data_IF_359705784987
#
_entry.id   IF_359705784987
#
_cell.length_a   1.000
_cell.length_b   1.000
_cell.length_c   1.000
_cell.angle_alpha   90.00
_cell.angle_beta   90.00
_cell.angle_gamma   90.00
#
_symmetry.space_group_name_H-M   'P 1'
#
loop_
_entity.id
_entity.type
_entity.pdbx_description
1 polymer ?
#
# COMPACT_ATOMS: atom_id res chain seq x y z
N UNK A 1 -1.49 -25.44 -15.76
CA UNK A 1 -2.37 -25.88 -14.86
C UNK A 1 -2.44 -26.06 -13.53
N UNK A 2 -1.37 -26.82 -12.57
CA UNK A 2 -0.90 -26.73 -11.47
C UNK A 2 -0.71 -25.66 -10.35
N UNK A 3 -0.52 -24.82 -11.40
CA UNK A 3 -0.34 -22.73 -10.57
C UNK A 3 -1.52 -22.16 -10.54
N UNK A 4 -2.19 -23.04 -11.78
CA UNK A 4 -4.06 -22.24 -11.33
C UNK A 4 -4.93 -22.93 -9.95
N UNK A 5 -4.20 -24.11 -10.16
CA UNK A 5 -5.21 -24.74 -8.94
C UNK A 5 -4.81 -24.46 -7.29
N UNK A 6 -3.11 -24.02 -7.70
CA UNK A 6 -2.65 -23.59 -6.44
C UNK A 6 -2.83 -22.22 -6.16
N UNK A 7 -3.03 -21.22 -7.03
CA UNK A 7 -3.81 -19.99 -6.46
C UNK A 7 -4.98 -20.26 -6.31
N UNK A 8 -6.33 -21.10 -7.00
CA UNK A 8 -7.51 -20.94 -6.47
C UNK A 8 -7.14 -21.37 -4.72
N UNK A 9 -6.65 -22.39 -4.67
CA UNK A 9 -6.45 -23.13 -3.17
C UNK A 9 -5.58 -21.63 -1.86
N UNK A 10 -4.88 -20.94 -2.19
CA UNK A 10 -4.35 -19.93 -1.59
C UNK A 10 -5.55 -18.75 -1.65
N UNK A 11 -6.08 -18.10 -2.80
CA UNK A 11 -7.09 -17.37 -2.84
C UNK A 11 -8.36 -18.08 -1.88
N UNK A 12 -8.65 -19.61 -1.96
CA UNK A 12 -9.68 -20.09 -1.07
C UNK A 12 -9.38 -19.98 0.14
N UNK A 13 -8.28 -20.24 0.53
CA UNK A 13 -7.80 -20.35 2.19
C UNK A 13 -7.95 -18.71 2.72
N UNK A 14 -7.34 -18.24 2.01
CA UNK A 14 -7.27 -16.38 2.09
C UNK A 14 -8.47 -15.90 2.28
N UNK A 15 -9.54 -16.50 1.87
CA UNK A 15 -11.31 -15.83 1.83
C UNK A 15 -11.69 -16.34 2.89
N UNK A 16 -11.38 -17.76 3.18
CA UNK A 16 -11.93 -18.52 4.37
C UNK A 16 -10.85 -17.73 5.93
N UNK A 17 -10.29 -17.85 5.45
CA UNK A 17 -9.48 -17.31 6.82
C UNK A 17 -9.64 -15.73 7.62
N UNK A 18 -10.18 -14.73 5.81
CA UNK A 18 -9.99 -13.32 6.56
C UNK A 18 -11.69 -13.42 7.05
N UNK A 19 -12.56 -14.22 6.69
CA UNK A 19 -14.15 -14.29 7.39
C UNK A 19 -14.09 -14.78 9.01
N UNK A 20 -13.20 -15.69 9.20
CA UNK A 20 -12.73 -16.44 10.68
C UNK A 20 -11.68 -14.88 11.19
N UNK A 21 -10.54 -14.31 10.77
CA UNK A 21 -10.00 -13.55 11.31
C UNK A 21 -10.65 -12.23 12.00
N UNK A 22 -11.60 -12.06 10.99
CA UNK A 22 -12.67 -11.19 11.12
C UNK A 22 -12.94 -11.03 12.22
N UNK A 23 -13.87 -11.56 12.91
CA UNK A 23 -14.32 -12.29 14.77
C UNK A 23 -12.72 -11.66 15.93
N UNK A 24 -11.37 -12.38 16.25
CA UNK A 24 -10.91 -11.99 17.19
C UNK A 24 -10.61 -10.33 16.71
N UNK A 25 -10.46 -9.81 15.35
CA UNK A 25 -10.06 -8.51 15.00
C UNK A 25 -11.25 -7.43 15.33
N UNK A 26 -12.30 -7.74 15.19
CA UNK A 26 -13.78 -6.98 15.26
C UNK A 26 -13.67 -7.38 17.23
N UNK A 27 -13.42 -8.38 17.83
CA UNK A 27 -13.42 -8.25 19.77
C UNK A 27 -12.24 -6.86 20.26
N UNK A 28 -10.71 -7.24 19.14
CA UNK A 28 -9.56 -6.20 19.30
C UNK A 28 -9.67 -4.96 19.24
N UNK A 29 -10.82 -4.18 18.24
CA UNK A 29 -11.43 -3.13 17.88
C UNK A 29 -12.01 -2.43 18.92
N UNK A 30 -13.15 -3.32 19.42
CA UNK A 30 -14.18 -3.13 20.19
C UNK A 30 -13.45 -2.77 21.44
N UNK A 31 -13.04 -3.74 22.08
CA UNK A 31 -12.57 -3.65 23.48
C UNK A 31 -11.29 -2.42 23.56
N UNK A 32 -10.41 -2.24 22.73
CA UNK A 32 -9.58 -1.23 22.22
C UNK A 32 -10.08 0.13 22.20
N UNK A 33 -11.29 0.51 21.23
CA UNK A 33 -12.16 1.65 21.00
C UNK A 33 -12.10 2.39 21.85
N UNK A 34 -12.29 2.46 23.12
CA UNK A 34 -11.93 3.62 24.55
C UNK A 34 -10.88 4.12 24.41
N UNK A 35 -10.08 3.17 24.10
CA UNK A 35 -8.58 3.99 24.90
C UNK A 35 -7.59 4.30 23.52
N UNK A 36 -8.17 3.35 22.23
CA UNK A 36 -7.10 3.61 21.31
C UNK A 36 -7.86 4.21 20.18
N UNK A 37 -8.13 5.70 20.09
CA UNK A 37 -8.98 6.14 18.89
C UNK A 37 -8.06 6.32 17.67
N UNK A 38 -7.10 5.75 17.37
CA UNK A 38 -6.50 5.84 16.52
C UNK A 38 -5.95 4.51 15.77
N UNK A 39 -7.34 3.45 16.40
CA UNK A 39 -6.92 2.07 16.15
C UNK A 39 -5.62 1.03 16.25
N UNK A 40 -4.87 1.69 16.92
CA UNK A 40 -3.46 1.09 16.94
C UNK A 40 -3.16 0.07 16.89
N UNK A 41 -3.90 -0.76 17.77
CA UNK A 41 -3.87 -2.10 18.22
C UNK A 41 -4.19 -3.06 17.70
N UNK A 42 -5.44 -2.41 16.66
CA UNK A 42 -6.01 -2.92 15.67
C UNK A 42 -5.59 -3.65 14.20
N UNK A 43 -5.08 -1.59 13.83
CA UNK A 43 -4.40 -1.93 12.56
C UNK A 43 -3.09 -2.96 12.95
N UNK A 44 -2.48 -2.62 13.95
CA UNK A 44 -1.23 -3.54 13.97
C UNK A 44 -1.49 -5.38 13.89
N UNK A 45 -2.78 -5.65 14.49
CA UNK A 45 -3.14 -7.06 14.17
C UNK A 45 -3.69 -7.34 12.53
N UNK A 46 -4.22 -6.22 12.10
CA UNK A 46 -4.14 -6.35 10.86
C UNK A 46 -3.35 -6.44 9.78
N UNK A 47 -1.83 -5.93 10.39
CA UNK A 47 -0.71 -5.92 9.80
C UNK A 47 -0.04 -6.82 9.60
N UNK A 48 0.46 -7.39 11.34
CA UNK A 48 0.46 -9.14 11.54
C UNK A 48 -0.16 -9.89 10.18
N UNK A 49 -1.09 -9.78 10.55
CA UNK A 49 -1.77 -10.89 9.66
C UNK A 49 -1.87 -10.88 8.37
N UNK A 50 -1.85 -9.45 7.60
CA UNK A 50 -1.53 -9.41 6.24
C UNK A 50 -0.15 -10.13 5.98
N UNK A 51 0.94 -9.52 6.97
CA UNK A 51 2.02 -10.17 6.87
C UNK A 51 2.06 -11.58 6.43
N UNK A 52 1.23 -12.40 7.56
CA UNK A 52 1.26 -13.57 7.56
C UNK A 52 1.01 -14.35 6.20
N UNK A 53 -0.43 -13.72 5.23
CA UNK A 53 -0.65 -14.49 4.10
C UNK A 53 1.14 -14.12 3.24
N UNK A 54 1.91 -13.20 3.28
CA UNK A 54 3.52 -13.13 2.73
C UNK A 54 3.54 -14.80 2.65
N UNK A 55 3.78 -15.75 3.59
CA UNK A 55 4.42 -17.23 4.00
C UNK A 55 3.94 -17.81 2.99
N UNK A 56 2.58 -17.98 2.44
CA UNK A 56 1.93 -18.98 2.09
C UNK A 56 1.99 -18.73 0.42
N UNK A 57 3.14 -17.80 0.27
CA UNK A 57 3.32 -17.61 -1.14
C UNK A 57 5.06 -18.39 -1.00
N UNK A 58 4.90 -19.78 -2.11
CA UNK A 58 6.01 -20.34 -1.83
C UNK A 58 7.38 -19.72 -2.87
N UNK A 59 8.82 -20.12 -2.30
CA UNK A 59 9.73 -20.06 -2.80
C UNK A 59 9.68 -18.24 -3.42
N UNK A 60 9.32 -17.53 -2.42
CA UNK A 60 9.23 -16.45 -2.47
C UNK A 60 9.83 -15.80 -1.08
N UNK A 61 10.95 -14.71 -1.73
CA UNK A 61 12.04 -13.92 -0.57
C UNK A 61 11.63 -12.58 -1.24
N UNK A 62 12.32 -12.01 0.25
CA UNK A 62 11.58 -10.17 0.34
C UNK A 62 12.64 -9.63 0.91
N UNK A 63 13.52 -9.25 0.29
CA UNK A 63 14.70 -8.15 0.27
C UNK A 63 14.38 -6.73 0.77
N UNK A 64 14.64 -6.09 2.18
CA UNK A 64 14.00 -4.69 2.18
C UNK A 64 15.09 -4.08 2.37
N UNK A 65 15.68 -2.68 1.61
CA UNK A 65 16.77 -1.84 2.05
C UNK A 65 15.94 -0.71 2.51
N UNK A 66 16.89 0.12 3.19
CA UNK A 66 16.88 1.23 4.45
C UNK A 66 15.47 1.36 4.72
N UNK A 67 15.03 0.38 5.82
CA UNK A 67 13.74 0.44 6.64
C UNK A 67 14.00 1.46 7.41
N UNK A 68 14.94 1.80 8.26
CA UNK A 68 15.22 2.51 8.92
C UNK A 68 14.60 3.99 8.25
N UNK A 69 14.14 4.62 7.39
CA UNK A 69 14.32 5.74 6.84
C UNK A 69 12.45 5.75 6.59
N UNK A 70 11.70 4.71 7.10
CA UNK A 70 10.13 5.12 6.60
C UNK A 70 10.01 5.60 7.81
N UNK A 71 9.36 6.65 7.36
CA UNK A 71 8.53 7.92 8.31
C UNK A 71 7.20 7.12 9.58
N UNK A 72 7.90 6.91 10.31
CA UNK A 72 7.10 6.37 11.45
C UNK A 72 6.21 7.52 12.22
N UNK A 73 4.94 7.10 12.16
CA UNK A 73 4.19 8.32 13.03
C UNK A 73 3.90 9.66 12.18
N UNK A 74 4.68 10.26 11.08
CA UNK A 74 4.75 11.71 10.60
C UNK A 74 3.89 11.59 9.73
N UNK A 75 3.09 12.64 9.26
CA UNK A 75 2.24 13.06 8.45
C UNK A 75 3.60 12.93 7.27
N UNK A 76 2.37 12.17 6.44
CA UNK A 76 3.58 12.66 4.77
C UNK A 76 2.59 11.87 3.44
N UNK A 77 3.06 11.66 2.49
CA UNK A 77 2.29 10.89 1.16
C UNK A 77 3.35 9.86 0.97
N UNK A 78 2.94 8.84 1.31
CA UNK A 78 3.97 7.75 0.79
C UNK A 78 3.48 7.49 -0.49
N UNK A 79 4.58 6.68 -1.24
CA UNK A 79 4.27 6.61 -2.51
C UNK A 79 4.83 5.37 -3.07
N UNK A 80 4.47 4.51 -4.19
CA UNK A 80 5.17 3.50 -4.55
C UNK A 80 4.77 3.16 -5.88
N UNK A 81 5.26 2.32 -6.65
CA UNK A 81 5.38 1.92 -8.06
C UNK A 81 4.30 0.55 -7.76
N UNK A 82 3.06 0.03 -9.02
CA UNK A 82 2.25 -0.99 -8.37
C UNK A 82 2.23 -2.07 -9.36
N UNK A 83 2.98 -3.01 -8.81
CA UNK A 83 3.23 -4.16 -9.85
C UNK A 83 2.44 -5.33 -9.68
N UNK A 84 1.91 -5.72 -8.74
CA UNK A 84 0.78 -6.82 -8.15
C UNK A 84 0.60 -6.88 -6.63
N UNK A 85 -0.82 -7.64 -6.55
CA UNK A 85 -1.22 -7.37 -5.40
C UNK A 85 -0.73 -7.90 -4.33
N UNK A 86 0.97 -8.51 -4.33
CA UNK A 86 1.47 -9.05 -3.58
C UNK A 86 2.07 -7.68 -3.02
N UNK A 87 2.16 -6.22 -3.87
CA UNK A 87 2.51 -5.47 -3.13
C UNK A 87 2.25 -4.81 -2.07
N UNK A 88 1.00 -5.53 -1.77
CA UNK A 88 0.38 -4.50 -0.37
C UNK A 88 0.44 -5.39 0.48
N UNK A 89 0.99 -7.36 0.34
CA UNK A 89 1.19 -7.89 1.59
C UNK A 89 2.71 -7.73 1.74
N UNK A 90 3.77 -7.22 0.76
CA UNK A 90 5.09 -6.97 0.53
C UNK A 90 5.18 -5.25 1.79
N UNK A 91 4.35 -4.52 1.44
CA UNK A 91 4.30 -3.46 2.32
C UNK A 91 3.95 -3.81 3.75
N UNK A 92 2.67 -4.56 4.29
CA UNK A 92 2.41 -4.66 5.35
C UNK A 92 3.98 -5.19 6.62
N UNK A 93 4.56 -6.38 5.25
CA UNK A 93 5.56 -7.13 5.76
C UNK A 93 6.69 -6.10 6.18
N UNK A 94 7.09 -4.97 6.12
CA UNK A 94 7.99 -3.76 6.39
C UNK A 94 7.82 -3.42 7.47
N UNK A 95 6.30 -3.80 8.16
CA UNK A 95 5.60 -3.52 9.40
C UNK A 95 5.64 -1.90 9.52
N UNK A 96 5.88 -0.94 8.47
CA UNK A 96 4.90 0.15 8.35
C UNK A 96 4.12 0.51 8.41
N UNK A 97 3.68 1.17 9.05
CA UNK A 97 1.94 1.63 9.26
C UNK A 97 1.56 3.08 8.42
N UNK A 98 0.42 3.08 7.33
CA UNK A 98 -0.06 3.50 6.70
C UNK A 98 -1.32 3.65 6.67
N UNK A 99 -2.19 4.68 6.24
CA UNK A 99 -3.73 4.79 5.80
C UNK A 99 -3.66 4.75 4.34
N UNK A 100 -4.42 3.34 3.97
CA UNK A 100 -4.57 3.63 2.58
C UNK A 100 -5.43 4.21 1.72
N UNK A 101 -5.10 4.51 0.34
CA UNK A 101 -5.90 5.14 -0.27
C UNK A 101 -6.44 3.59 -1.53
N UNK A 102 -7.88 3.55 -1.36
CA UNK A 102 -7.62 2.20 -1.98
C UNK A 102 -9.35 2.42 -3.05
N UNK A 103 -9.23 1.27 -4.17
CA UNK A 103 -10.77 1.35 -4.71
C UNK A 103 -12.04 1.37 -4.26
N UNK A 104 -12.78 1.79 -4.46
CA UNK A 104 -14.04 1.46 -3.62
C UNK A 104 -14.85 0.22 -3.23
N UNK A 105 -14.39 -0.89 -5.09
CA UNK A 105 -15.25 -1.96 -4.57
C UNK A 105 -14.37 -2.69 -3.48
N UNK A 106 -12.81 -2.39 -3.32
CA UNK A 106 -12.36 -3.70 -2.52
C UNK A 106 -13.55 -3.11 -1.04
N UNK A 107 -13.73 -2.05 -0.60
CA UNK A 107 -15.06 -1.91 0.26
C UNK A 107 -15.78 -2.50 0.43
N UNK A 108 -16.44 -3.38 -0.49
CA UNK A 108 -17.77 -3.56 -0.59
C UNK A 108 -17.37 -5.29 -0.34
N UNK A 109 -15.88 -6.13 -0.60
CA UNK A 109 -15.86 -7.52 -0.63
C UNK A 109 -16.08 -7.81 1.44
N UNK A 110 -17.13 -8.40 1.49
CA UNK A 110 -17.61 -9.32 3.03
C UNK A 110 -15.77 -9.29 3.90
N UNK A 111 -15.79 -8.77 4.92
CA UNK A 111 -15.09 -8.69 6.01
C UNK A 111 -13.74 -7.70 5.71
N UNK A 112 -13.36 -8.17 4.19
CA UNK A 112 -12.17 -7.30 3.74
C UNK A 112 -12.72 -5.48 4.16
N UNK A 113 -14.00 -5.28 3.49
CA UNK A 113 -14.56 -3.89 3.56
C UNK A 113 -14.98 -3.41 4.88
N UNK A 114 -14.66 -4.21 5.43
CA UNK A 114 -15.38 -4.45 7.06
C UNK A 114 -13.82 -3.74 7.86
N UNK A 115 -13.10 -4.72 7.60
CA UNK A 115 -11.71 -4.21 7.77
C UNK A 115 -10.91 -3.09 7.57
N UNK A 116 -11.08 -2.74 6.11
CA UNK A 116 -10.76 -1.68 5.90
C UNK A 116 -11.79 -0.33 6.03
N UNK A 117 -12.78 -0.18 6.65
CA UNK A 117 -13.58 0.88 6.73
C UNK A 117 -12.87 0.80 8.36
N UNK A 118 -12.79 0.33 9.47
CA UNK A 118 -12.65 0.12 10.85
C UNK A 118 -11.13 0.35 11.21
N UNK A 119 -10.11 0.27 10.14
CA UNK A 119 -8.93 0.59 9.77
C UNK A 119 -8.86 2.04 9.33
N UNK A 120 -9.96 2.98 8.98
CA UNK A 120 -9.86 4.02 8.49
C UNK A 120 -9.12 4.37 7.39
N UNK A 121 -9.27 3.53 6.28
CA UNK A 121 -8.79 3.45 5.15
C UNK A 121 -9.96 4.21 3.94
N UNK A 122 -9.01 5.06 3.38
CA UNK A 122 -9.39 6.05 2.24
C UNK A 122 -10.12 5.30 1.00
N UNK A 123 -11.58 5.33 0.17
CA UNK A 123 -12.27 4.94 -0.71
C UNK A 123 -11.90 6.03 -1.48
N UNK A 124 -12.01 5.37 -2.85
CA UNK A 124 -11.61 6.74 -3.80
C UNK A 124 -12.35 6.06 -5.40
N UNK A 125 -13.66 6.27 -5.90
CA UNK A 125 -14.03 5.62 -6.90
C UNK A 125 -13.39 6.46 -7.93
N UNK A 126 -12.27 5.56 -8.89
CA UNK A 126 -10.64 6.42 -9.55
C UNK A 126 -11.65 6.82 -11.05
N UNK A 127 -13.01 6.61 -11.36
CA UNK A 127 -13.73 6.81 -12.74
C UNK A 127 -14.45 7.73 -12.37
N UNK A 128 -14.70 8.28 -11.28
CA UNK A 128 -16.01 9.39 -10.65
C UNK A 128 -15.30 10.53 -10.00
N UNK A 129 -15.33 11.67 -10.79
CA UNK A 129 -14.26 12.34 -9.63
C UNK A 129 -15.41 13.27 -9.27
N UNK A 130 -16.54 12.76 -9.10
CA UNK A 130 -17.05 13.28 -7.76
C UNK A 130 -17.13 12.59 -6.50
N UNK A 131 -16.34 11.42 -6.97
CA UNK A 131 -15.50 11.13 -5.33
C UNK A 131 -14.20 11.54 -4.72
N UNK A 132 -13.91 12.21 -5.50
CA UNK A 132 -12.16 12.99 -4.92
C UNK A 132 -12.15 14.15 -3.86
N UNK A 133 -12.93 15.39 -4.10
CA UNK A 133 -12.99 16.09 -2.92
C UNK A 133 -13.27 15.07 -1.37
N UNK A 134 -14.48 14.10 -1.49
CA UNK A 134 -14.27 13.30 -0.22
C UNK A 134 -12.64 12.75 0.30
N UNK A 135 -11.83 11.77 -0.77
CA UNK A 135 -11.15 11.63 -0.41
C UNK A 135 -9.62 12.08 -0.08
N UNK A 136 -9.47 13.69 -0.60
CA UNK A 136 -8.50 14.37 -0.28
C UNK A 136 -9.13 14.95 1.34
N UNK A 137 -10.33 14.97 1.71
CA UNK A 137 -10.61 15.33 2.81
C UNK A 137 -10.41 14.12 3.60
N UNK A 138 -10.52 13.55 3.40
CA UNK A 138 -10.32 12.53 4.02
C UNK A 138 -8.62 12.33 4.13
N UNK A 139 -8.15 12.16 3.43
CA UNK A 139 -6.43 12.08 3.14
C UNK A 139 -6.08 13.49 4.16
N UNK A 140 -7.03 14.73 4.50
CA UNK A 140 -6.48 15.75 5.03
C UNK A 140 -6.52 15.41 6.30
N UNK A 141 -7.61 14.94 6.92
CA UNK A 141 -8.06 14.27 8.51
C UNK A 141 -7.04 13.06 8.72
N UNK A 142 -6.18 12.13 8.02
CA UNK A 142 -5.45 11.27 8.20
C UNK A 142 -4.33 11.86 8.23
N UNK A 143 -3.85 13.05 7.81
CA UNK A 143 -2.42 13.83 7.67
C UNK A 143 -2.60 14.56 8.84
N UNK A 144 -3.46 15.02 9.58
CA UNK A 144 -4.22 16.20 10.69
C UNK A 144 -3.50 14.90 12.11
N UNK A 145 -3.77 14.20 11.69
CA UNK A 145 -3.23 12.94 13.11
C UNK A 145 -1.98 12.36 12.84
N UNK A 146 -1.02 13.13 12.02
CA UNK A 146 0.03 12.32 11.95
C UNK A 146 0.46 11.05 11.03
N UNK A 147 -0.74 10.99 10.58
CA UNK A 147 -0.49 9.54 10.06
C UNK A 147 -0.40 9.27 8.60
N UNK A 148 0.98 8.42 8.12
CA UNK A 148 1.07 8.78 6.51
C UNK A 148 0.11 7.56 5.98
N UNK A 149 0.04 8.71 4.66
CA UNK A 149 -0.68 7.99 3.77
C UNK A 149 0.08 7.32 2.51
N UNK A 150 -0.54 5.97 2.17
CA UNK A 150 -0.12 5.62 1.09
C UNK A 150 -1.06 5.63 -0.34
N UNK A 151 -0.66 5.80 -1.06
CA UNK A 151 -1.07 5.47 -2.59
C UNK A 151 -0.07 5.24 -3.23
N UNK A 152 -0.79 4.34 -4.15
CA UNK A 152 -0.17 3.86 -5.45
C UNK A 152 -0.78 4.89 -6.45
N UNK A 153 0.36 5.75 -7.33
CA UNK A 153 0.07 6.81 -8.19
C UNK A 153 -0.59 6.71 -9.65
N UNK A 154 0.16 5.13 -10.01
CA UNK A 154 -0.37 4.49 -11.09
C UNK A 154 -1.93 4.30 -11.00
N UNK A 155 -2.67 4.67 -9.67
CA UNK A 155 -4.04 4.00 -9.66
C UNK A 155 -4.47 2.26 -10.13
N UNK A 156 -3.51 1.68 -11.15
CA UNK A 156 -3.55 0.44 -11.47
C UNK A 156 -2.27 -0.73 -11.27
N UNK A 157 -2.67 -1.83 -11.22
CA UNK A 157 -1.47 -2.49 -11.06
C UNK A 157 -0.69 -3.07 -12.85
N UNK A 158 0.32 -2.55 -13.13
CA UNK A 158 1.18 -2.84 -13.78
C UNK A 158 1.52 -4.26 -14.33
N UNK A 159 1.41 -5.47 -13.78
CA UNK A 159 1.66 -6.79 -14.01
C UNK A 159 2.96 -7.19 -14.29
N UNK A 160 3.91 -6.23 -14.69
CA UNK A 160 5.38 -5.95 -15.01
C UNK A 160 6.20 -5.20 -14.38
N UNK A 161 7.80 -5.22 -14.58
CA UNK A 161 8.49 -3.74 -14.23
C UNK A 161 8.44 -2.64 -14.93
N UNK A 162 7.67 -2.42 -15.87
CA UNK A 162 7.37 -1.32 -16.61
C UNK A 162 6.09 -0.87 -15.64
N UNK A 163 6.69 0.70 -15.06
CA UNK A 163 5.75 1.43 -14.18
C UNK A 163 4.83 1.87 -15.38
N UNK A 164 2.84 2.03 -15.17
CA UNK A 164 2.18 2.79 -15.92
C UNK A 164 2.69 4.83 -15.41
N UNK A 165 1.56 4.97 -16.08
CA UNK A 165 1.42 6.50 -16.13
C UNK A 165 1.01 6.80 -14.27
N UNK A 166 1.86 7.87 -13.91
CA UNK A 166 1.56 8.24 -12.42
C UNK A 166 0.39 9.18 -12.75
N UNK A 167 -0.88 9.63 -11.65
CA UNK A 167 -2.02 10.30 -11.80
C UNK A 167 -1.51 11.22 -10.68
N UNK A 168 -2.39 12.71 -10.70
CA UNK A 168 -1.51 13.63 -10.22
C UNK A 168 -2.10 13.83 -8.54
N UNK A 169 -3.37 12.95 -8.18
CA UNK A 169 -3.76 13.15 -6.97
C UNK A 169 -2.93 12.98 -5.74
N UNK A 170 -2.17 11.94 -5.49
CA UNK A 170 -0.72 11.75 -4.28
C UNK A 170 -0.42 13.16 -4.45
N UNK A 171 0.57 13.75 -5.48
CA UNK A 171 1.30 15.31 -5.49
C UNK A 171 0.74 16.32 -5.51
N UNK A 172 -0.96 16.37 -5.74
CA UNK A 172 -1.89 17.40 -5.12
C UNK A 172 -1.84 17.25 -3.54
N UNK A 173 -2.26 15.86 -3.17
CA UNK A 173 -2.33 15.73 -1.78
C UNK A 173 -1.31 16.24 -0.92
N UNK A 174 0.28 16.12 -1.41
CA UNK A 174 1.05 16.69 -0.73
C UNK A 174 1.28 18.22 -0.50
N UNK A 175 0.82 18.63 -1.77
CA UNK A 175 1.18 20.19 -1.69
C UNK A 175 0.27 20.85 -1.39
N UNK A 176 -1.15 20.34 -1.11
CA UNK A 176 -2.62 20.97 -0.82
C UNK A 176 -2.17 20.54 1.17
N UNK A 177 -1.36 19.70 1.95
CA UNK A 177 -1.18 19.59 2.92
C UNK A 177 -0.01 19.77 3.13
N UNK A 178 0.98 20.73 2.67
CA UNK A 178 2.53 21.08 2.86
C UNK A 178 2.89 19.88 3.63
N UNK A 179 2.95 18.69 3.00
CA UNK A 179 3.94 17.27 3.69
C UNK A 179 4.90 16.92 2.43
N UNK A 180 5.69 15.85 3.36
CA UNK A 180 6.82 15.47 2.26
C UNK A 180 6.02 14.47 1.90
N UNK A 181 6.75 13.99 0.70
CA UNK A 181 6.35 12.41 -0.03
C UNK A 181 7.65 11.56 0.48
N UNK A 182 7.15 10.62 0.84
CA UNK A 182 8.53 9.28 0.35
C UNK A 182 7.85 8.44 -0.64
N UNK A 183 9.10 8.17 -1.37
CA UNK A 183 9.11 7.29 -2.32
C UNK A 183 9.18 5.43 -1.68
N UNK A 184 8.91 4.90 -2.33
CA UNK A 184 9.01 3.28 -2.02
C UNK A 184 9.33 2.61 -3.20
N UNK A 185 9.76 1.48 -3.79
CA UNK A 185 10.33 1.26 -5.04
C UNK A 185 9.82 -0.31 -4.36
N UNK A 186 9.33 -1.21 -5.65
CA UNK A 186 9.28 -2.73 -5.05
C UNK A 186 9.29 -3.27 -6.67
N UNK A 187 10.19 -4.46 -6.89
CA UNK A 187 10.57 -4.80 -7.60
C UNK A 187 10.46 -6.24 -7.64
N UNK A 188 9.99 -7.32 -8.81
CA UNK A 188 9.86 -8.64 -8.71
C UNK A 188 8.26 -9.39 -8.13
N UNK A 189 7.47 -8.34 -7.58
CA UNK A 189 6.30 -8.65 -7.04
C UNK A 189 5.68 -9.22 -8.19
N UNK A 190 5.54 -9.01 -9.23
CA UNK A 190 4.56 -9.63 -10.76
C UNK A 190 4.53 -10.95 -10.83
N UNK A 191 6.10 -11.09 -10.33
CA UNK A 191 6.22 -12.72 -10.60
C UNK A 191 5.61 -13.32 -10.18
N UNK A 192 5.81 -13.39 -8.33
CA UNK A 192 4.81 -14.30 -7.30
C UNK A 192 3.82 -14.97 -7.60
N UNK A 193 2.84 -14.32 -8.21
CA UNK A 193 1.69 -15.46 -8.36
C UNK A 193 1.67 -15.64 -10.16
N UNK A 194 2.73 -15.32 -11.04
CA UNK A 194 2.37 -16.19 -11.98
C UNK A 194 3.89 -17.25 -11.82
N UNK A 195 4.66 -17.78 -11.05
CA UNK A 195 5.81 -18.73 -10.81
C UNK A 195 5.03 -19.74 -10.93
N UNK A 196 5.67 -20.70 -12.04
CA UNK A 196 5.39 -22.14 -11.60
C UNK A 196 6.39 -23.04 -10.81
N UNK A 197 6.26 -24.46 -10.37
CA UNK A 197 7.08 -25.39 -9.32
C UNK A 197 8.76 -24.83 -10.05
N UNK A 198 8.60 -24.67 -11.26
CA UNK A 198 10.36 -25.43 -11.94
C UNK A 198 10.78 -24.03 -12.29
N UNK A 199 10.46 -22.72 -11.77
CA UNK A 199 10.48 -21.09 -12.16
C UNK A 199 11.62 -20.79 -10.93
N UNK A 200 12.64 -20.22 -11.39
CA UNK A 200 14.00 -19.87 -9.77
C UNK A 200 13.26 -19.24 -8.65
N UNK A 201 13.59 -18.84 -7.81
CA UNK A 201 13.18 -18.09 -6.25
C UNK A 201 12.62 -16.86 -7.11
N UNK A 202 11.45 -16.68 -6.21
CA UNK A 202 11.18 -15.20 -6.98
C UNK A 202 11.72 -14.30 -5.63
N UNK A 203 12.56 -13.58 -6.23
CA UNK A 203 13.10 -12.36 -5.17
C UNK A 203 12.68 -10.86 -4.94
N UNK A 204 11.97 -10.55 -4.39
CA UNK A 204 10.94 -9.42 -4.54
C UNK A 204 11.69 -8.18 -3.36
N UNK A 205 12.61 -7.42 -4.05
CA UNK A 205 12.65 -6.06 -3.46
C UNK A 205 12.09 -4.65 -3.30
N UNK A 206 12.41 -4.26 -2.34
CA UNK A 206 12.15 -3.03 -1.63
C UNK A 206 12.79 -2.31 -1.21
N UNK A 207 12.99 -0.95 -1.83
CA UNK A 207 13.71 0.06 -1.15
C UNK A 207 13.10 1.13 -1.06
N UNK A 208 13.37 1.52 -0.29
CA UNK A 208 12.76 2.56 0.96
C UNK A 208 13.75 4.08 0.67
N UNK A 209 13.17 4.90 -0.13
CA UNK A 209 13.82 6.29 -0.17
C UNK A 209 13.73 7.16 0.70
N UNK A 210 14.48 8.27 0.85
CA UNK A 210 14.87 9.13 1.60
C UNK A 210 13.30 9.89 1.50
N UNK A 211 12.74 10.56 2.41
CA UNK A 211 11.41 11.38 2.08
C UNK A 211 11.66 12.71 0.98
N UNK A 212 11.57 13.20 0.77
CA UNK A 212 11.25 14.69 0.01
C UNK A 212 10.49 15.59 0.92
N UNK A 213 11.10 16.73 1.12
CA UNK A 213 10.22 17.09 2.15
C UNK A 213 9.59 18.47 1.27
N UNK A 214 8.56 18.75 1.72
CA UNK A 214 7.72 20.15 1.23
C UNK A 214 8.48 21.13 0.42
N UNK A 215 9.59 21.81 1.16
CA UNK A 215 10.44 22.70 0.87
C UNK A 215 11.49 22.61 -0.23
N UNK A 216 11.29 21.32 -0.48
CA UNK A 216 12.04 21.14 -1.95
C UNK A 216 11.51 20.97 -3.15
N UNK A 217 10.06 20.93 -2.89
CA UNK A 217 9.16 21.47 -3.92
C UNK A 217 8.22 22.31 -3.82
N UNK A 218 8.05 23.52 -3.53
CA UNK A 218 6.82 24.25 -3.16
C UNK A 218 6.23 24.73 -4.45
N UNK A 219 7.05 25.54 -5.47
CA UNK A 219 6.77 26.09 -6.88
C UNK A 219 6.54 24.70 -7.84
N UNK A 220 6.27 23.47 -7.46
CA UNK A 220 5.93 22.59 -8.69
C UNK A 220 4.40 22.69 -8.62
N UNK A 221 4.15 22.41 -9.71
CA UNK A 221 2.69 22.16 -9.89
C UNK A 221 2.18 20.39 -9.52
N UNK A 222 1.18 19.76 -9.83
CA UNK A 222 1.35 18.50 -9.70
C UNK A 222 1.86 17.44 -10.67
N UNK A 223 1.20 18.13 -11.76
CA UNK A 223 1.71 17.40 -13.13
C UNK A 223 3.11 17.16 -13.02
N UNK A 224 4.18 18.54 -12.88
CA UNK A 224 5.50 18.56 -13.01
C UNK A 224 6.30 17.48 -11.83
N UNK A 225 5.34 17.35 -10.54
CA UNK A 225 5.90 17.03 -9.27
C UNK A 225 5.62 15.30 -9.65
N UNK A 226 4.61 14.66 -10.16
CA UNK A 226 4.07 13.36 -10.37
C UNK A 226 5.50 12.59 -11.78
N UNK A 227 5.66 13.57 -12.44
CA UNK A 227 6.67 13.52 -13.20
C UNK A 227 8.30 13.10 -12.76
N UNK A 228 8.66 13.67 -11.41
CA UNK A 228 9.77 13.78 -11.29
C UNK A 228 9.90 12.92 -10.17
N UNK A 229 9.07 12.46 -9.76
CA UNK A 229 8.88 11.15 -8.66
C UNK A 229 8.83 9.88 -9.30
N UNK A 230 8.22 9.92 -10.51
CA UNK A 230 7.65 9.04 -11.52
C UNK A 230 9.62 8.63 -12.02
N UNK A 231 10.35 9.64 -12.09
CA UNK A 231 11.58 9.11 -13.00
C UNK A 231 12.77 8.70 -11.55
N UNK A 232 12.32 9.39 -10.56
CA UNK A 232 13.24 9.10 -9.19
C UNK A 232 12.56 7.46 -9.17
N UNK A 233 12.17 7.25 -9.29
CA UNK A 233 10.93 5.52 -8.55
C UNK A 233 11.73 4.61 -9.74
N UNK A 234 11.44 5.11 -11.05
CA UNK A 234 12.18 4.18 -12.43
C UNK A 234 13.49 4.27 -12.40
N UNK A 235 14.80 5.34 -11.94
CA UNK A 235 15.95 5.30 -11.98
C UNK A 235 16.59 4.27 -10.43
N UNK A 236 15.66 4.15 -9.07
CA UNK A 236 15.66 3.25 -8.36
C UNK A 236 15.16 1.83 -8.81
N UNK A 237 14.26 1.72 -9.68
CA UNK A 237 13.88 0.56 -9.90
C UNK A 237 15.02 -0.42 -11.19
N UNK A 238 15.35 0.77 -11.90
CA UNK A 238 16.47 0.11 -13.14
C UNK A 238 17.70 -0.50 -12.12
N UNK A 239 18.15 0.36 -10.96
CA UNK A 239 19.32 -0.18 -10.03
C UNK A 239 19.11 -1.43 -9.58
N UNK A 240 17.71 -1.83 -9.07
CA UNK A 240 17.42 -3.26 -8.54
C UNK A 240 17.49 -4.60 -9.65
N UNK A 241 17.40 -4.00 -10.73
CA UNK A 241 17.61 -5.14 -11.73
C UNK A 241 18.58 -6.29 -11.71
#
# INVERSE_FOLDING_TARGET
MLYRIRNAFIWGFAGITLLIIFIPYAIIWIVTYPFDRRHYVARKFTQWWAAFYFFLLPDTKLQVENKEKLSKGKACIVISNHQSLIDILVLFRTFAYFIWVSKAENFQVPSLGWVMRMNGYISVKREDPKSFPKMFEDIKKALANHEPVMIFPEGTRSGSRKMGRFKEGAFKAAIDNKVPIQPIVIDGSYIGLKKSKNDPEALIKVKILDPVPYEQFPSYNPSELKEYFRDMIQKELDKLA
#
